data_IF_686311889188
#
_entry.id   IF_686311889188
#
_cell.length_a   1.000
_cell.length_b   1.000
_cell.length_c   1.000
_cell.angle_alpha   90.00
_cell.angle_beta   90.00
_cell.angle_gamma   90.00
#
_symmetry.space_group_name_H-M   'P 1'
#
loop_
_entity.id
_entity.type
_entity.pdbx_description
1 polymer ?
#
# COMPACT_ATOMS: atom_id res chain seq x y z
N UNK A 1 11.52 0.30 -27.88
CA UNK A 1 10.09 0.56 -27.47
C UNK A 1 10.13 1.25 -26.41
N UNK A 2 9.75 2.17 -26.36
CA UNK A 2 9.12 2.98 -24.84
C UNK A 2 8.19 2.13 -23.98
N UNK A 3 8.35 1.52 -23.19
CA UNK A 3 8.19 0.70 -22.38
C UNK A 3 6.86 1.21 -21.48
N UNK A 4 5.68 1.00 -21.56
CA UNK A 4 4.55 2.37 -21.35
C UNK A 4 4.15 1.66 -19.95
N UNK A 5 4.90 0.58 -19.41
CA UNK A 5 4.58 0.37 -17.89
C UNK A 5 5.23 0.72 -16.84
N UNK A 6 4.85 0.94 -15.42
CA UNK A 6 5.58 0.61 -14.28
C UNK A 6 5.85 -0.48 -13.69
N UNK A 7 4.90 -1.46 -13.64
CA UNK A 7 5.39 -2.83 -13.42
C UNK A 7 5.20 -4.00 -14.95
N UNK A 8 5.41 -5.09 -14.66
CA UNK A 8 5.56 -5.81 -15.55
C UNK A 8 6.48 -6.82 -15.15
N UNK A 9 5.55 -8.04 -14.75
CA UNK A 9 5.36 -9.09 -14.16
C UNK A 9 5.59 -10.32 -15.37
N UNK A 10 5.73 -11.21 -15.23
CA UNK A 10 5.93 -12.28 -16.70
C UNK A 10 6.86 -13.94 -16.04
N UNK A 11 5.62 -14.48 -16.25
CA UNK A 11 5.20 -15.93 -16.27
C UNK A 11 6.12 -16.33 -14.80
N UNK A 12 5.96 -15.18 -13.67
CA UNK A 12 5.72 -15.66 -11.83
C UNK A 12 5.55 -16.25 -11.33
N UNK A 13 6.27 -17.42 -10.72
CA UNK A 13 5.47 -18.76 -9.58
C UNK A 13 6.11 -18.22 -8.58
N UNK A 14 5.71 -18.92 -7.77
CA UNK A 14 6.26 -19.09 -6.09
C UNK A 14 5.53 -20.17 -5.51
N UNK A 15 6.40 -20.54 -4.79
CA UNK A 15 6.17 -21.98 -4.24
C UNK A 15 6.99 -21.88 -2.85
N UNK A 16 6.27 -22.77 -1.63
CA UNK A 16 6.79 -22.54 -0.32
C UNK A 16 6.79 -24.17 0.20
N UNK A 17 8.12 -24.50 0.03
CA UNK A 17 7.98 -26.14 0.19
C UNK A 17 7.41 -26.59 -1.18
N UNK A 18 6.58 -27.05 -0.60
CA UNK A 18 6.55 -28.38 -2.23
C UNK A 18 4.38 -27.45 -2.20
N UNK A 19 4.36 -26.37 -1.76
CA UNK A 19 2.86 -25.84 -1.76
C UNK A 19 3.17 -24.91 -3.20
N UNK A 20 2.16 -24.64 -4.04
CA UNK A 20 2.29 -23.60 -5.05
C UNK A 20 1.21 -22.83 -5.03
N UNK A 21 1.64 -21.74 -4.69
CA UNK A 21 0.69 -20.94 -4.24
C UNK A 21 0.14 -19.84 -5.40
N UNK A 22 1.14 -19.37 -6.14
CA UNK A 22 0.56 -19.18 -7.89
C UNK A 22 1.62 -19.41 -8.87
N UNK A 23 0.99 -20.03 -10.19
CA UNK A 23 2.03 -20.30 -11.52
C UNK A 23 1.80 -19.77 -12.61
N UNK A 24 3.21 -19.31 -13.32
CA UNK A 24 2.67 -18.92 -14.42
C UNK A 24 1.89 -17.53 -14.50
N UNK A 25 1.82 -16.43 -13.20
CA UNK A 25 0.98 -15.09 -13.92
C UNK A 25 2.03 -13.90 -14.48
N UNK A 26 0.90 -13.23 -15.31
CA UNK A 26 1.76 -12.63 -16.14
C UNK A 26 0.50 -11.44 -15.80
N UNK A 27 1.17 -10.58 -15.45
CA UNK A 27 0.38 -8.81 -15.68
C UNK A 27 1.16 -7.60 -16.07
N UNK A 28 0.96 -6.84 -16.19
CA UNK A 28 1.23 -5.47 -16.70
C UNK A 28 0.65 -4.38 -15.93
N UNK A 29 1.22 -3.24 -15.45
CA UNK A 29 0.60 -1.88 -14.97
C UNK A 29 1.14 -0.45 -15.44
N UNK A 30 0.42 0.19 -16.77
CA UNK A 30 0.87 1.35 -16.61
C UNK A 30 0.55 2.58 -15.72
N UNK A 31 1.22 3.66 -16.08
CA UNK A 31 0.87 4.83 -15.62
C UNK A 31 -0.84 4.70 -15.53
N UNK A 32 -1.26 5.78 -13.76
CA UNK A 32 -2.89 5.70 -14.16
C UNK A 32 -3.54 4.80 -13.91
N UNK A 33 -3.08 3.55 -13.73
CA UNK A 33 -3.65 2.17 -13.41
C UNK A 33 -3.99 1.80 -12.02
N UNK A 34 -5.02 1.33 -12.00
CA UNK A 34 -4.48 -0.03 -10.38
C UNK A 34 -4.98 -1.51 -10.82
N UNK A 35 -4.32 -2.07 -9.64
CA UNK A 35 -4.67 -3.31 -10.08
C UNK A 35 -4.90 -3.84 -8.48
N UNK A 36 -6.10 -4.46 -8.66
CA UNK A 36 -7.32 -5.07 -7.41
C UNK A 36 -6.23 -6.96 -7.76
N UNK A 37 -5.09 -6.92 -6.47
CA UNK A 37 -4.98 -8.31 -6.35
C UNK A 37 -6.07 -9.22 -5.57
N UNK A 38 -7.01 -10.36 -6.01
CA UNK A 38 -7.65 -11.06 -5.14
C UNK A 38 -7.28 -12.37 -4.80
N UNK A 39 -8.66 -13.08 -3.76
CA UNK A 39 -8.14 -14.37 -3.43
C UNK A 39 -8.37 -14.49 -2.33
N UNK A 40 -8.27 -15.83 -1.79
CA UNK A 40 -8.77 -16.46 -0.39
C UNK A 40 -7.57 -15.80 0.40
N UNK A 41 -8.18 -16.32 1.64
CA UNK A 41 -6.69 -15.68 2.70
C UNK A 41 -5.48 -17.15 2.35
N UNK A 42 -4.19 -16.60 2.28
CA UNK A 42 -3.26 -18.07 1.74
C UNK A 42 -3.38 -17.91 0.58
N UNK A 43 -3.99 -17.23 -0.25
CA UNK A 43 -3.60 -17.30 -1.76
C UNK A 43 -2.25 -16.90 -1.94
N UNK A 44 -1.45 -16.09 -1.59
CA UNK A 44 -0.22 -15.78 -1.63
C UNK A 44 -0.23 -13.99 -2.18
N UNK A 45 -1.63 -13.51 -1.83
CA UNK A 45 -1.41 -11.81 -2.00
C UNK A 45 -0.70 -11.00 -1.73
N UNK A 46 -0.25 -11.24 -0.34
CA UNK A 46 1.05 -10.46 0.10
C UNK A 46 2.37 -10.81 -0.05
N UNK A 47 2.69 -12.47 -0.66
CA UNK A 47 3.41 -12.75 -1.19
C UNK A 47 4.22 -11.85 -2.30
N UNK A 48 2.85 -11.99 -3.36
CA UNK A 48 2.94 -11.48 -4.51
C UNK A 48 3.74 -10.03 -4.44
N UNK A 49 2.51 -9.30 -3.81
CA UNK A 49 3.39 -7.99 -3.27
C UNK A 49 4.75 -8.02 -2.69
N UNK A 50 5.38 -8.92 -2.16
CA UNK A 50 6.67 -8.59 -1.39
C UNK A 50 7.62 -9.05 -2.83
N UNK A 51 7.18 -9.91 -3.78
CA UNK A 51 7.79 -10.30 -4.85
C UNK A 51 8.04 -9.26 -5.59
N UNK A 52 6.88 -8.33 -6.11
CA UNK A 52 6.84 -7.14 -6.98
C UNK A 52 7.52 -6.06 -6.02
N UNK A 53 7.65 -5.92 -4.76
CA UNK A 53 8.85 -4.54 -4.10
C UNK A 53 10.09 -5.22 -3.95
N UNK A 54 10.20 -6.79 -4.70
CA UNK A 54 11.77 -6.95 -4.71
C UNK A 54 11.96 -7.78 -3.29
N UNK A 55 11.18 -7.69 -2.36
CA UNK A 55 11.34 -8.74 -0.89
C UNK A 55 11.48 -9.90 -0.69
N UNK A 56 11.03 -10.53 -1.88
CA UNK A 56 11.06 -12.19 -1.74
C UNK A 56 11.29 -12.21 -3.07
N UNK A 57 12.02 -13.51 -3.59
CA UNK A 57 12.40 -13.29 -4.63
C UNK A 57 11.38 -14.25 -5.25
N UNK A 58 10.82 -15.02 -6.39
CA UNK A 58 10.11 -15.54 -7.03
C UNK A 58 10.88 -17.06 -7.28
N UNK A 59 10.21 -17.83 -7.51
CA UNK A 59 10.45 -19.37 -8.25
C UNK A 59 11.13 -19.28 -9.92
N UNK A 60 9.87 -18.56 -10.45
CA UNK A 60 10.37 -18.38 -11.55
C UNK A 60 9.58 -17.12 -12.22
N UNK A 61 10.56 -16.65 -13.17
CA UNK A 61 9.76 -15.65 -14.33
C UNK A 61 10.49 -14.39 -13.79
N UNK A 62 10.16 -13.12 -14.38
CA UNK A 62 10.85 -12.15 -13.88
C UNK A 62 9.90 -10.90 -13.67
N UNK A 63 10.38 -9.87 -12.61
CA UNK A 63 9.15 -8.74 -12.31
C UNK A 63 10.82 -7.40 -12.96
N UNK A 64 9.54 -6.25 -13.60
CA UNK A 64 10.41 -5.43 -13.89
C UNK A 64 9.30 -3.86 -13.27
N UNK A 65 10.42 -3.62 -12.74
CA UNK A 65 9.57 -2.06 -11.85
C UNK A 65 10.30 -1.09 -13.25
N UNK A 66 9.37 0.03 -13.63
CA UNK A 66 9.88 1.36 -14.56
C UNK A 66 9.52 2.62 -13.54
N UNK A 67 10.22 2.33 -12.51
CA UNK A 67 9.50 3.44 -11.84
C UNK A 67 11.19 4.26 -11.10
N UNK A 68 11.08 5.11 -11.68
CA UNK A 68 12.81 6.67 -11.44
C UNK A 68 12.51 6.45 -10.10
N UNK A 69 11.51 6.66 -9.21
CA UNK A 69 11.31 7.44 -7.88
C UNK A 69 10.62 6.19 -6.85
N UNK A 70 10.99 6.43 -5.73
CA UNK A 70 10.37 5.67 -4.46
C UNK A 70 9.08 5.14 -4.79
N UNK A 71 9.03 3.78 -4.06
CA UNK A 71 7.93 3.10 -3.94
C UNK A 71 6.93 3.49 -2.86
N UNK A 72 5.37 4.27 -2.57
CA UNK A 72 4.91 4.05 -1.66
C UNK A 72 4.27 2.43 -1.09
N UNK A 73 4.83 1.75 0.08
CA UNK A 73 4.68 0.40 0.66
C UNK A 73 4.02 1.04 1.80
N UNK A 74 2.38 0.39 1.73
CA UNK A 74 1.85 -0.01 3.76
C UNK A 74 1.43 -1.21 3.45
N UNK A 75 1.82 -2.01 3.95
CA UNK A 75 1.72 -3.32 4.83
C UNK A 75 0.35 -3.46 5.37
N UNK A 76 0.24 -4.67 5.73
CA UNK A 76 -0.44 -5.34 6.88
C UNK A 76 -0.36 -4.79 8.28
N UNK A 77 1.05 -4.87 8.60
CA UNK A 77 1.24 -4.22 9.39
C UNK A 77 1.78 -2.85 9.51
N UNK A 78 1.34 -1.95 10.45
CA UNK A 78 1.41 -0.38 10.54
C UNK A 78 2.89 0.08 10.27
N UNK A 79 4.00 -0.78 10.50
CA UNK A 79 5.39 -0.52 11.05
C UNK A 79 5.67 0.78 11.96
N UNK A 80 4.91 1.14 13.26
CA UNK A 80 5.37 2.00 13.89
C UNK A 80 6.34 1.09 15.70
N UNK A 81 6.78 2.69 15.69
CA UNK A 81 7.39 2.01 16.86
C UNK A 81 6.28 2.36 18.40
N UNK A 82 5.80 1.32 19.08
CA UNK A 82 4.93 1.04 20.15
C UNK A 82 5.18 1.97 21.58
N UNK A 83 6.44 2.32 21.59
CA UNK A 83 6.78 3.19 22.74
C UNK A 83 7.40 4.29 22.61
N UNK A 84 7.17 4.79 21.15
CA UNK A 84 7.45 6.32 20.65
C UNK A 84 6.31 7.01 20.81
N UNK A 85 6.18 8.57 21.34
CA UNK A 85 4.89 9.26 21.03
C UNK A 85 4.48 9.27 19.51
N UNK A 86 3.07 9.48 18.89
CA UNK A 86 2.65 9.52 17.83
C UNK A 86 3.59 10.70 16.93
N UNK A 87 4.26 12.10 17.56
CA UNK A 87 4.65 13.28 17.36
C UNK A 87 6.42 12.40 16.68
N UNK A 88 6.88 11.61 17.98
CA UNK A 88 8.00 10.75 17.63
C UNK A 88 7.97 9.82 16.32
N UNK A 89 6.92 9.58 16.04
CA UNK A 89 6.89 8.16 14.77
C UNK A 89 6.37 9.16 13.55
N UNK A 90 5.87 10.73 13.39
CA UNK A 90 5.72 11.51 12.58
C UNK A 90 7.29 11.70 12.20
N UNK A 91 7.85 12.42 13.45
CA UNK A 91 9.45 12.52 13.51
C UNK A 91 10.09 11.41 12.28
N UNK A 92 9.98 10.26 12.55
CA UNK A 92 11.08 8.78 12.28
C UNK A 92 10.42 8.47 10.74
N UNK A 93 9.07 9.12 10.31
CA UNK A 93 8.70 8.80 9.26
C UNK A 93 9.32 10.09 7.88
N UNK A 94 9.84 11.12 8.55
CA UNK A 94 10.77 12.34 8.07
C UNK A 94 9.48 13.54 7.47
N UNK A 95 7.98 13.17 8.22
CA UNK A 95 6.85 13.80 7.79
C UNK A 95 6.81 15.10 8.40
N UNK A 96 7.22 15.53 9.44
CA UNK A 96 7.45 16.46 10.36
C UNK A 96 7.53 18.24 9.57
N UNK A 97 8.56 18.12 8.56
CA UNK A 97 8.41 19.32 7.30
C UNK A 97 7.52 19.16 6.69
N UNK A 98 6.34 18.26 5.99
CA UNK A 98 5.48 18.22 4.95
C UNK A 98 4.58 19.57 5.01
N UNK A 99 4.13 19.97 4.64
CA UNK A 99 3.41 21.38 4.53
C UNK A 99 1.56 20.90 4.56
N UNK A 100 1.89 19.80 3.90
CA UNK A 100 0.18 19.40 4.41
C UNK A 100 0.40 18.23 5.66
N UNK A 101 0.79 18.48 6.35
CA UNK A 101 0.72 17.75 7.93
C UNK A 101 -0.24 17.71 8.35
N UNK A 102 -0.09 19.27 8.77
CA UNK A 102 -1.17 20.03 9.93
C UNK A 102 -2.29 19.92 9.77
N UNK A 103 -2.60 19.18 8.37
CA UNK A 103 -3.98 19.47 7.84
C UNK A 103 -4.66 17.90 8.51
N UNK A 104 -3.41 16.70 7.66
CA UNK A 104 -3.95 15.54 7.95
C UNK A 104 -3.83 15.24 9.33
N UNK A 105 -3.21 15.81 10.18
CA UNK A 105 -3.05 16.04 11.32
C UNK A 105 -4.83 16.23 12.25
N UNK A 106 -5.13 16.76 11.80
CA UNK A 106 -6.63 17.65 12.06
C UNK A 106 -8.03 16.95 11.39
N UNK A 107 -7.78 16.35 10.21
CA UNK A 107 -8.67 15.30 9.14
C UNK A 107 -8.53 13.96 9.81
N UNK A 108 -7.67 13.62 10.51
CA UNK A 108 -7.42 12.17 11.01
C UNK A 108 -7.55 12.19 12.53
N UNK A 109 -7.47 13.55 13.21
CA UNK A 109 -8.40 13.22 15.09
C UNK A 109 -6.98 13.51 15.39
N UNK A 110 -5.71 13.89 15.14
CA UNK A 110 -4.57 13.36 15.87
C UNK A 110 -4.41 14.53 16.92
N UNK A 111 -4.80 16.04 17.07
CA UNK A 111 -4.57 17.32 17.28
C UNK A 111 -4.35 17.26 18.86
N UNK A 112 -5.14 16.23 19.84
CA UNK A 112 -4.85 15.58 21.15
C UNK A 112 -3.86 14.79 21.24
N UNK A 113 -3.28 13.95 20.36
CA UNK A 113 -2.86 12.44 20.29
C UNK A 113 -1.34 12.64 20.70
N UNK A 114 -1.02 13.98 20.41
CA UNK A 114 0.53 14.01 19.41
C UNK A 114 1.63 13.33 20.75
N UNK A 115 1.40 13.70 21.64
CA UNK A 115 2.23 13.21 22.85
C UNK A 115 1.89 11.96 23.61
N UNK A 116 0.97 10.84 22.66
CA UNK A 116 0.38 9.64 23.13
C UNK A 116 1.40 8.41 22.58
N UNK A 117 1.87 7.61 23.45
CA UNK A 117 2.84 6.97 22.62
C UNK A 117 1.77 5.70 21.99
N UNK A 118 2.13 5.35 20.84
CA UNK A 118 1.15 4.25 19.90
C UNK A 118 0.96 3.13 20.61
N UNK A 119 1.72 2.75 21.56
CA UNK A 119 0.87 1.41 22.23
C UNK A 119 0.13 1.57 22.66
N UNK A 120 -0.76 3.44 23.02
CA UNK A 120 -1.89 3.55 23.72
C UNK A 120 -2.72 4.35 22.91
N UNK A 121 -2.90 3.86 21.91
CA UNK A 121 -3.57 4.28 20.48
C UNK A 121 -4.56 2.72 19.75
N UNK A 122 -6.03 3.11 19.69
CA UNK A 122 -6.33 2.02 19.16
C UNK A 122 -5.90 1.68 17.96
N UNK A 123 -6.34 0.33 17.77
CA UNK A 123 -6.02 -0.10 16.37
C UNK A 123 -5.84 0.59 14.86
N UNK A 124 -7.22 1.20 15.13
CA UNK A 124 -7.36 1.99 13.92
C UNK A 124 -6.71 3.75 14.16
N UNK A 125 -6.63 4.13 14.74
CA UNK A 125 -5.94 5.03 15.21
C UNK A 125 -4.45 5.04 14.73
N UNK A 126 -3.87 3.50 15.38
CA UNK A 126 -2.69 3.10 14.95
C UNK A 126 -2.24 3.16 12.92
N UNK A 127 -3.80 2.54 12.31
CA UNK A 127 -3.30 2.32 11.23
C UNK A 127 -3.56 3.92 10.72
N UNK A 128 -4.46 4.80 11.01
CA UNK A 128 -4.63 6.41 10.23
C UNK A 128 -3.27 7.20 10.83
N UNK A 129 -2.14 6.76 11.70
CA UNK A 129 -0.79 7.06 11.79
C UNK A 129 -0.41 6.62 10.42
N UNK A 130 -0.47 5.35 10.54
CA UNK A 130 0.00 4.51 9.51
C UNK A 130 0.02 5.30 7.47
N UNK A 131 -1.40 5.40 7.56
CA UNK A 131 -1.59 5.87 6.29
C UNK A 131 -0.99 7.26 6.31
N UNK A 132 -0.46 8.65 7.25
CA UNK A 132 0.54 9.19 6.89
C UNK A 132 1.40 9.22 5.67
N UNK A 133 2.17 8.44 5.89
CA UNK A 133 3.21 7.96 4.81
C UNK A 133 2.74 8.26 3.18
N UNK A 134 1.10 7.47 3.37
CA UNK A 134 0.29 7.22 1.92
C UNK A 134 -0.07 8.31 1.53
N UNK A 135 -0.95 9.53 2.61
CA UNK A 135 -1.16 10.89 2.51
C UNK A 135 -0.27 11.93 1.84
N UNK A 136 1.52 11.77 2.49
CA UNK A 136 1.82 12.54 2.36
C UNK A 136 2.84 12.10 1.56
N UNK A 137 2.81 11.03 0.80
CA UNK A 137 3.88 10.50 -0.42
C UNK A 137 3.72 10.77 -1.74
N UNK A 138 5.34 10.82 -2.29
CA UNK A 138 5.32 11.46 -3.82
C UNK A 138 6.08 10.44 -5.03
N UNK A 139 5.58 9.20 -4.05
CA UNK A 139 6.14 7.87 -5.41
C UNK A 139 5.24 7.77 -6.50
N UNK A 140 5.31 7.71 -7.53
CA UNK A 140 4.70 7.44 -8.48
C UNK A 140 4.01 5.57 -8.39
N UNK A 141 4.26 4.86 -7.75
CA UNK A 141 3.92 3.70 -7.45
C UNK A 141 4.03 3.60 -6.41
N UNK A 142 2.26 3.47 -5.83
CA UNK A 142 1.80 3.15 -4.37
C UNK A 142 1.28 1.54 -4.54
N UNK A 143 2.02 0.72 -3.39
CA UNK A 143 1.65 -0.65 -2.98
C UNK A 143 0.56 -0.88 -1.80
N UNK A 144 -0.43 -1.18 -1.37
CA UNK A 144 -0.95 -1.30 -0.40
C UNK A 144 -1.65 -2.99 -0.34
N UNK A 145 -1.27 -3.08 1.31
CA UNK A 145 -2.01 -4.99 1.27
C UNK A 145 -2.98 -4.67 2.53
N UNK A 146 -4.34 -4.83 2.33
CA UNK A 146 -5.58 -4.72 3.04
C UNK A 146 -5.54 -2.86 3.56
N UNK A 147 -5.19 -2.26 3.27
CA UNK A 147 -5.48 -0.91 3.76
C UNK A 147 -6.59 -0.64 4.72
N UNK A 148 -7.59 -0.96 4.35
CA UNK A 148 -9.14 -0.31 4.62
C UNK A 148 -9.22 -1.04 5.79
N UNK A 149 -8.46 -2.13 6.18
CA UNK A 149 -8.70 -2.98 7.45
C UNK A 149 -8.67 -2.40 8.82
N UNK A 150 -9.44 -1.98 9.76
CA UNK A 150 -9.51 -1.72 10.76
C UNK A 150 -9.88 0.09 10.96
N UNK A 151 -10.40 0.83 9.48
CA UNK A 151 -10.69 2.10 9.53
C UNK A 151 -11.82 2.30 9.60
N UNK A 152 -12.69 3.28 10.43
CA UNK A 152 -14.31 3.71 10.23
C UNK A 152 -14.39 4.18 9.06
N UNK A 153 -15.43 3.95 8.36
CA UNK A 153 -16.34 4.78 7.34
C UNK A 153 -16.06 6.02 6.73
N UNK A 154 -16.13 6.79 7.73
CA UNK A 154 -15.28 8.29 7.71
C UNK A 154 -13.73 8.15 6.70
N UNK A 155 -12.58 7.57 7.41
CA UNK A 155 -11.83 6.91 6.96
C UNK A 155 -11.61 6.69 5.97
N UNK A 156 -12.20 5.14 5.75
CA UNK A 156 -12.12 4.19 4.55
C UNK A 156 -12.80 5.28 3.17
N UNK A 157 -13.30 5.99 3.39
CA UNK A 157 -13.87 7.58 2.59
C UNK A 157 -12.96 8.17 1.85
N UNK A 158 -11.95 8.33 3.23
CA UNK A 158 -11.10 9.59 2.71
C UNK A 158 -9.81 8.74 1.97
N UNK A 159 -9.48 7.96 2.05
CA UNK A 159 -8.58 7.06 1.84
C UNK A 159 -9.58 6.82 0.40
N UNK A 160 -10.18 6.05 0.03
CA UNK A 160 -10.96 6.46 -1.14
C UNK A 160 -10.61 7.72 -2.39
N UNK A 161 -11.36 8.69 -1.85
CA UNK A 161 -11.03 9.56 -2.76
C UNK A 161 -9.74 10.09 -2.77
N UNK A 162 -8.90 9.72 -1.61
CA UNK A 162 -7.31 9.90 -1.78
C UNK A 162 -6.88 9.08 -2.99
N UNK A 163 -7.05 8.08 -3.13
CA UNK A 163 -6.86 7.13 -4.35
C UNK A 163 -6.82 7.22 -5.43
N UNK A 164 -8.11 7.82 -5.95
CA UNK A 164 -9.12 8.00 -6.58
C UNK A 164 -8.06 8.78 -7.44
N UNK A 165 -8.14 10.27 -6.31
CA UNK A 165 -7.22 11.42 -6.82
C UNK A 165 -5.57 10.82 -7.36
N UNK A 166 -5.26 10.31 -6.49
CA UNK A 166 -3.88 9.73 -6.92
C UNK A 166 -3.63 9.35 -8.57
N UNK A 167 -4.51 8.70 -8.90
CA UNK A 167 -4.97 7.89 -10.37
C UNK A 167 -4.97 8.72 -11.20
N UNK A 168 -5.74 9.64 -11.29
CA UNK A 168 -6.02 11.18 -11.84
C UNK A 168 -4.44 11.69 -12.05
N UNK A 169 -4.15 11.73 -11.05
CA UNK A 169 -2.41 12.67 -11.22
C UNK A 169 -1.21 11.56 -11.76
N UNK A 170 -2.16 10.13 -13.19
CA UNK A 170 -0.93 9.55 -13.43
C UNK A 170 -0.30 8.19 -12.50
N UNK A 171 -0.36 8.44 -11.32
CA UNK A 171 0.37 7.33 -10.16
C UNK A 171 -0.56 6.08 -10.35
N UNK A 172 0.13 5.08 -10.34
CA UNK A 172 -0.38 3.79 -10.34
C UNK A 172 -0.25 3.38 -9.25
N UNK A 173 -1.86 2.54 -9.01
CA UNK A 173 -2.16 1.54 -7.51
C UNK A 173 -1.63 0.31 -7.74
N UNK A 174 -1.49 -0.38 -6.62
CA UNK A 174 -1.55 -1.91 -7.00
C UNK A 174 -1.85 -2.33 -5.55
N UNK A 175 -3.47 -3.07 -5.47
CA UNK A 175 -3.84 -3.40 -3.83
C UNK A 175 -4.52 -4.34 -3.63
N UNK A 176 -4.88 -5.15 -2.09
CA UNK A 176 -5.44 -6.24 -1.79
C UNK A 176 -6.12 -6.03 -1.12
N UNK A 177 -7.78 -6.18 -1.27
CA UNK A 177 -8.78 -5.59 -0.15
C UNK A 177 -10.11 -6.43 -0.19
N UNK A 178 -10.47 -7.06 0.82
CA UNK A 178 -11.29 -7.61 1.25
C UNK A 178 -13.13 -6.58 1.62
N UNK A 179 -12.66 -5.22 1.43
CA UNK A 179 -13.52 -4.25 1.80
C UNK A 179 -13.88 -3.74 0.12
N UNK A 180 -15.07 -3.32 -0.25
CA UNK A 180 -15.53 -3.11 -1.56
C UNK A 180 -14.81 -1.50 -1.45
N UNK A 181 -14.32 -0.41 -2.56
CA UNK A 181 -13.47 -0.16 -3.00
C UNK A 181 -14.20 1.00 -4.25
N UNK A 182 -14.13 2.39 -4.33
CA UNK A 182 -14.39 2.66 -5.39
C UNK A 182 -13.41 3.53 -6.41
N UNK A 183 -12.38 2.64 -6.41
CA UNK A 183 -11.40 2.11 -7.20
C UNK A 183 -11.74 1.41 -8.83
N UNK A 184 -11.64 1.90 -9.64
CA UNK A 184 -11.50 1.40 -11.12
C UNK A 184 -10.36 0.48 -11.18
N UNK A 185 -10.33 0.06 -10.92
CA UNK A 185 -9.28 -1.25 -11.05
C UNK A 185 -9.03 -2.79 -11.71
N UNK A 186 -8.18 -3.16 -12.37
CA UNK A 186 -8.44 -4.50 -13.03
C UNK A 186 -7.82 -5.38 -12.29
N UNK A 187 -8.97 -6.50 -11.88
CA UNK A 187 -8.85 -7.68 -11.30
C UNK A 187 -7.55 -8.81 -11.55
N UNK A 188 -7.01 -9.28 -10.46
CA UNK A 188 -5.70 -10.14 -10.57
C UNK A 188 -6.22 -11.09 -9.39
N UNK A 189 -6.50 -12.44 -10.11
CA UNK A 189 -7.53 -13.16 -9.16
C UNK A 189 -6.16 -14.61 -9.05
N UNK A 190 -5.67 -14.49 -7.54
CA UNK A 190 -5.11 -15.19 -7.10
C UNK A 190 -5.70 -16.67 -7.10
N UNK A 191 -5.51 -17.95 -7.55
CA UNK A 191 -6.00 -19.76 -7.20
C UNK A 191 -5.13 -20.57 -6.96
#
# INVERSE_FOLDING_TARGET
>A
MSTNFIVNAENISYKVNDNKLFHNLSFAIGKGEAVHIQGSNGSGKSTLIRIILGITKQTKGNVYINSDKEICYLGHKNALKNYLSLDDNILLMELNKHPELNSYIEILGFKKLLDVNVANLSYGQQKKLALLRLFLNKSDLIVLDEPFVGLDKETQEILNKFLVNQLSKDKSIIFTSHISSSIDAKELLLR
#
